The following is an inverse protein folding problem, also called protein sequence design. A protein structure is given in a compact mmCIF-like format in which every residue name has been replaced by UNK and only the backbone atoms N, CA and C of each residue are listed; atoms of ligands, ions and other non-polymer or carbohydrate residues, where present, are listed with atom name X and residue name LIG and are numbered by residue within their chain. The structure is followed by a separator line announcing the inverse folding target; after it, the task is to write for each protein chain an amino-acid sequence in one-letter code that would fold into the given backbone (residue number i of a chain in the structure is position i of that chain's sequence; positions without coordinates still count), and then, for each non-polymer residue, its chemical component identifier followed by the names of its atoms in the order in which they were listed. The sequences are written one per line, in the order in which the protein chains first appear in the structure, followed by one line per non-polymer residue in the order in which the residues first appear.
data_IF_679017856092
#
_entry.id   IF_679017856092
#
_cell.length_a   1.000
_cell.length_b   1.000
_cell.length_c   1.000
_cell.angle_alpha   90.00
_cell.angle_beta   90.00
_cell.angle_gamma   90.00
#
_symmetry.space_group_name_H-M   'P 1'
#
loop_
_entity.id
_entity.type
_entity.pdbx_description
1 polymer ?
#
# COMPACT_ATOMS: atom_id res chain seq x y z
N UNK A 1 0.90 2.26 32.38
CA UNK A 1 -0.39 2.53 32.28
C UNK A 1 -0.09 2.76 30.28
N UNK A 2 1.32 3.99 30.15
CA UNK A 2 1.65 4.43 28.90
C UNK A 2 1.90 2.86 27.91
N UNK A 3 2.50 2.11 28.39
CA UNK A 3 2.68 0.52 27.11
C UNK A 3 1.44 0.05 26.89
N UNK A 4 0.26 0.30 27.75
CA UNK A 4 -1.07 -0.22 27.07
C UNK A 4 -1.58 0.84 26.22
N UNK A 5 -1.26 2.05 26.34
CA UNK A 5 -1.96 3.18 25.46
C UNK A 5 -0.93 2.63 23.80
N UNK A 6 0.41 3.03 24.05
CA UNK A 6 1.50 3.05 23.24
C UNK A 6 0.80 1.25 22.24
N UNK A 7 0.67 0.37 22.80
CA UNK A 7 0.06 -0.70 22.04
C UNK A 7 -1.43 -0.82 21.43
N UNK A 8 -2.20 0.16 22.08
CA UNK A 8 -3.53 0.20 21.36
C UNK A 8 -3.10 0.99 20.45
N UNK A 9 -2.18 2.11 20.32
CA UNK A 9 -2.26 3.25 19.16
C UNK A 9 -1.54 2.23 17.95
N UNK A 10 -0.40 0.72 18.19
CA UNK A 10 -0.12 0.35 17.06
C UNK A 10 -1.47 -0.58 16.73
N UNK A 11 -1.99 -1.27 17.37
CA UNK A 11 -3.46 -2.09 17.29
C UNK A 11 -4.14 -1.19 16.24
N UNK A 12 -4.54 0.40 16.02
CA UNK A 12 -5.40 1.43 15.63
C UNK A 12 -4.39 0.97 13.98
N UNK A 13 -3.35 1.37 13.96
CA UNK A 13 -2.74 1.42 12.83
C UNK A 13 -2.76 0.09 12.44
N UNK A 14 -2.56 -0.80 12.53
CA UNK A 14 -2.39 -1.99 12.37
C UNK A 14 -3.59 -2.22 11.30
N UNK A 15 -4.85 -2.02 12.22
CA UNK A 15 -5.83 -2.33 11.60
C UNK A 15 -6.81 -1.17 10.44
N UNK A 16 -6.35 -0.15 10.70
CA UNK A 16 -6.44 1.07 9.62
C UNK A 16 -5.14 0.76 8.65
N UNK A 17 -4.36 0.35 8.36
CA UNK A 17 -3.26 -0.17 7.02
C UNK A 17 -4.07 -1.52 6.48
N UNK A 18 -4.76 -2.21 7.30
CA UNK A 18 -5.31 -3.52 6.65
C UNK A 18 -6.64 -3.48 6.53
N UNK A 19 -6.97 -2.43 6.87
CA UNK A 19 -8.72 -1.85 5.92
C UNK A 19 -8.70 -2.05 4.69
N UNK A 20 -7.63 -0.38 4.66
CA UNK A 20 -7.42 0.16 3.33
C UNK A 20 -6.82 -0.61 2.21
N UNK A 21 -5.89 -1.34 2.30
CA UNK A 21 -5.13 -3.04 1.51
C UNK A 21 -6.72 -2.78 0.69
N UNK A 22 -7.97 -3.71 1.02
CA UNK A 22 -8.70 -4.41 0.11
C UNK A 22 -9.82 -3.69 -0.48
N UNK A 23 -10.25 -2.38 0.29
CA UNK A 23 -10.77 -1.34 -0.68
C UNK A 23 -10.04 -1.02 -1.36
N UNK A 24 -8.70 -0.46 -1.81
CA UNK A 24 -8.24 -0.06 -2.68
C UNK A 24 -7.83 -0.76 -4.29
N UNK A 25 -7.16 -2.48 -3.43
CA UNK A 25 -7.26 -3.20 -4.74
C UNK A 25 -9.11 -3.05 -5.22
N UNK A 26 -10.43 -3.26 -4.85
CA UNK A 26 -11.52 -3.22 -4.99
C UNK A 26 -11.76 -1.78 -5.98
N UNK A 27 -11.02 -0.70 -5.78
CA UNK A 27 -11.09 0.66 -6.05
C UNK A 27 -10.41 0.21 -7.56
N UNK A 28 -9.13 -0.30 -7.61
CA UNK A 28 -8.37 -0.69 -8.89
C UNK A 28 -9.24 -1.01 -9.70
N UNK A 29 -9.91 -2.56 -9.21
CA UNK A 29 -10.08 -3.55 -10.11
C UNK A 29 -11.54 -2.79 -10.67
N UNK A 30 -11.92 -1.80 -10.38
CA UNK A 30 -13.16 -0.72 -10.94
C UNK A 30 -12.76 0.27 -11.84
N UNK A 31 -11.42 0.57 -12.52
CA UNK A 31 -10.79 1.17 -13.24
C UNK A 31 -9.55 1.21 -13.96
N UNK A 32 -9.62 -0.56 -14.33
CA UNK A 32 -8.34 -1.43 -14.81
C UNK A 32 -7.63 -0.68 -16.18
N UNK A 33 -8.62 0.07 -16.74
CA UNK A 33 -8.07 0.34 -18.15
C UNK A 33 -7.37 1.74 -18.31
N UNK A 34 -7.35 2.67 -17.02
CA UNK A 34 -6.36 3.54 -16.60
C UNK A 34 -5.26 3.36 -15.94
N UNK A 35 -3.67 3.43 -16.54
CA UNK A 35 -2.93 3.46 -15.78
C UNK A 35 -2.52 3.91 -14.68
N UNK A 36 -2.92 5.80 -14.77
CA UNK A 36 -2.21 6.80 -13.49
C UNK A 36 -3.08 6.06 -12.55
N UNK A 37 -4.91 5.71 -12.28
CA UNK A 37 -5.92 5.53 -11.19
C UNK A 37 -5.38 4.43 -10.68
N UNK A 38 -5.18 3.42 -11.75
CA UNK A 38 -4.79 1.91 -11.60
C UNK A 38 -3.37 2.00 -10.32
N UNK A 39 -2.32 2.70 -10.85
CA UNK A 39 -0.92 3.03 -10.82
C UNK A 39 -0.92 3.97 -8.65
N UNK A 40 -1.63 4.71 -8.87
CA UNK A 40 -1.90 5.73 -7.44
C UNK A 40 -2.57 4.39 -6.40
N UNK A 41 -3.61 3.84 -7.00
CA UNK A 41 -4.13 2.59 -6.09
C UNK A 41 -2.75 1.37 -5.60
N UNK A 42 -2.46 1.61 -6.48
CA UNK A 42 -1.03 0.42 -6.07
C UNK A 42 -0.25 0.83 -5.28
N UNK A 43 0.24 2.64 -5.11
CA UNK A 43 1.06 2.97 -4.59
C UNK A 43 0.27 2.85 -3.36
N UNK A 44 -0.84 3.08 -2.64
CA UNK A 44 -1.49 3.48 -1.67
C UNK A 44 -1.33 2.38 -0.81
N UNK A 45 -1.68 1.47 -1.97
CA UNK A 45 -1.44 -0.26 -1.05
C UNK A 45 -0.15 -1.23 -0.95
N UNK A 46 0.63 -0.51 -1.61
CA UNK A 46 2.32 -0.72 -1.21
C UNK A 46 3.06 0.24 0.25
N UNK A 47 2.22 1.54 0.17
CA UNK A 47 2.59 2.30 1.73
C UNK A 47 1.77 1.55 2.40
N UNK A 48 0.88 1.38 2.69
CA UNK A 48 0.09 0.59 3.66
C UNK A 48 0.50 -0.96 3.97
N UNK A 49 0.80 -1.92 3.02
CA UNK A 49 1.50 -3.11 3.33
C UNK A 49 2.52 -2.37 4.42
N UNK A 50 3.87 -1.71 3.80
CA UNK A 50 4.67 -2.00 4.46
C UNK A 50 4.82 -1.08 5.65
N UNK A 51 3.97 -0.31 5.99
CA UNK A 51 3.45 0.46 7.31
C UNK A 51 2.95 -0.62 8.41
N UNK A 52 2.34 -1.63 7.43
CA UNK A 52 1.77 -2.70 8.26
C UNK A 52 2.82 -3.70 8.94
N UNK A 53 3.81 -3.96 8.06
CA UNK A 53 4.93 -4.63 8.34
C UNK A 53 5.53 -4.09 8.82
N UNK A 54 6.31 -2.72 9.24
CA UNK A 54 6.61 -2.21 10.07
C UNK A 54 6.07 -1.91 11.20
N UNK A 55 4.68 -2.03 11.68
CA UNK A 55 4.22 -2.14 13.18
C UNK A 55 3.95 -3.64 13.04
N UNK A 56 4.49 -4.26 12.83
CA UNK A 56 4.43 -6.30 13.19
C UNK A 56 6.30 -6.07 13.72
N UNK A 57 6.69 -5.46 13.81
CA UNK A 57 8.27 -5.05 13.95
C UNK A 57 8.38 -4.62 16.04
N UNK A 58 6.83 -3.77 15.81
CA UNK A 58 6.72 -3.18 16.90
C UNK A 58 5.56 -3.88 17.60
N UNK A 59 4.98 -4.70 17.32
CA UNK A 59 4.48 -5.75 18.18
C UNK A 59 5.56 -6.70 19.06
N UNK A 60 6.51 -7.15 17.82
CA UNK A 60 7.69 -8.39 18.53
C UNK A 60 8.53 -7.52 19.34
N UNK A 61 8.87 -6.49 19.31
CA UNK A 61 9.66 -5.74 19.95
C UNK A 61 9.61 -4.87 21.57
N UNK A 62 8.52 -4.29 21.28
CA UNK A 62 7.80 -3.29 21.77
C UNK A 62 6.66 -3.91 22.45
N UNK A 63 5.53 -4.50 22.48
CA UNK A 63 4.45 -5.35 23.01
C UNK A 63 4.04 -6.51 23.47
N UNK A 64 5.42 -7.30 23.44
CA UNK A 64 5.72 -8.68 23.92
C UNK A 64 4.67 -9.25 23.94
N UNK A 65 4.42 -9.40 22.23
CA UNK A 65 3.68 -10.16 21.25
C UNK A 65 4.19 -11.27 21.11
N UNK A 66 3.73 -12.52 21.19
CA UNK A 66 4.20 -14.25 20.74
C UNK A 66 4.34 -13.88 19.37
N UNK A 67 5.48 -14.31 18.85
CA UNK A 67 6.00 -13.94 17.83
C UNK A 67 5.47 -14.99 16.94
N UNK A 68 4.91 -16.12 17.21
CA UNK A 68 4.37 -16.71 16.38
C UNK A 68 2.73 -16.49 15.49
N UNK A 69 2.36 -15.13 16.09
CA UNK A 69 1.40 -14.99 15.75
C UNK A 69 1.93 -13.87 14.45
N UNK A 70 3.14 -13.26 14.88
CA UNK A 70 3.51 -11.75 14.26
C UNK A 70 4.54 -12.64 12.56
N UNK A 71 4.99 -13.96 13.25
CA UNK A 71 5.47 -14.64 11.53
C UNK A 71 4.38 -15.18 10.74
N UNK A 72 3.06 -15.32 11.47
CA UNK A 72 1.71 -15.88 9.88
C UNK A 72 2.00 -14.73 8.78
N UNK A 73 1.67 -13.15 10.10
CA UNK A 73 1.41 -12.40 9.42
C UNK A 73 2.31 -11.85 7.88
N UNK A 74 3.77 -11.39 8.82
CA UNK A 74 4.87 -11.51 8.02
C UNK A 74 5.06 -12.64 6.36
N UNK A 75 4.18 -13.82 7.07
CA UNK A 75 4.96 -15.01 5.82
C UNK A 75 3.27 -14.31 4.78
N UNK A 76 2.35 -14.29 5.24
CA UNK A 76 1.00 -13.57 4.14
C UNK A 76 1.65 -12.39 3.61
N UNK A 77 2.06 -11.66 4.35
CA UNK A 77 3.02 -10.27 3.61
C UNK A 77 3.91 -10.52 2.65
N UNK A 78 4.65 -11.78 2.79
CA UNK A 78 5.73 -11.95 1.39
C UNK A 78 4.73 -12.52 -0.22
N UNK A 79 3.50 -13.38 0.96
CA UNK A 79 2.89 -13.59 -0.42
C UNK A 79 2.08 -13.33 -0.96
N UNK A 80 1.38 -12.03 -0.20
CA UNK A 80 0.81 -10.63 -1.06
C UNK A 80 1.75 -9.56 -1.39
N UNK A 81 3.12 -9.88 -1.25
CA UNK A 81 3.88 -9.30 -2.04
C UNK A 81 4.17 -9.30 -3.39
N UNK A 82 4.43 -11.30 -3.46
CA UNK A 82 4.40 -11.75 -5.07
C UNK A 82 3.55 -11.44 -5.84
N UNK A 83 2.41 -11.53 -5.31
CA UNK A 83 0.43 -11.43 -6.11
C UNK A 83 0.87 -9.92 -6.30
N UNK A 84 0.85 -9.09 -5.53
CA UNK A 84 0.91 -7.79 -6.16
C UNK A 84 2.32 -7.41 -7.32
N UNK A 85 3.17 -7.79 -7.61
CA UNK A 85 4.45 -7.50 -8.48
C UNK A 85 3.51 -8.29 -9.57
N UNK A 86 2.89 -9.61 -9.43
CA UNK A 86 2.15 -10.23 -10.45
C UNK A 86 0.85 -9.52 -10.97
N UNK A 87 0.34 -8.62 -10.29
CA UNK A 87 -0.53 -7.80 -10.64
C UNK A 87 -0.25 -6.41 -11.15
N UNK A 88 0.85 -6.25 -10.83
CA UNK A 88 1.43 -4.60 -11.39
C UNK A 88 1.82 -4.60 -12.84
N UNK A 89 2.61 -5.90 -13.01
CA UNK A 89 2.67 -6.48 -14.27
C UNK A 89 1.62 -6.16 -15.23
N UNK A 90 0.53 -6.52 -15.34
CA UNK A 90 -0.70 -6.72 -16.12
C UNK A 90 -0.89 -5.35 -16.12
N UNK A 91 -0.24 -4.23 -15.72
CA UNK A 91 -0.84 -2.48 -15.88
C UNK A 91 -0.55 -2.43 -17.26
N UNK A 92 -1.41 -1.40 -18.13
CA UNK A 92 -1.37 -1.11 -19.38
C UNK A 92 -0.55 0.18 -19.62
N UNK A 93 0.43 0.29 -19.73
CA UNK A 93 0.93 2.12 -19.84
C UNK A 93 0.22 3.02 -21.27
N UNK A 94 0.09 1.91 -22.17
CA UNK A 94 -0.49 2.72 -23.15
C UNK A 94 -1.72 3.51 -23.37
N UNK A 95 -2.50 2.92 -21.97
CA UNK A 95 -4.26 3.54 -22.24
C UNK A 95 -3.91 4.29 -20.60
N UNK A 96 -3.98 5.43 -20.94
CA UNK A 96 -3.73 6.28 -19.53
C UNK A 96 -4.83 8.07 -19.84
N UNK A 97 -5.16 8.62 -18.91
CA UNK A 97 -5.90 9.62 -18.76
C UNK A 97 -5.04 10.30 -18.13
N UNK A 98 -4.13 11.43 -18.66
CA UNK A 98 -2.94 12.09 -17.86
C UNK A 98 -3.58 13.32 -16.77
N UNK A 99 -3.41 13.11 -15.24
CA UNK A 99 -4.04 14.45 -14.47
C UNK A 99 -2.82 15.20 -14.46
N UNK A 100 -3.68 16.17 -13.75
CA UNK A 100 -2.93 17.71 -13.25
C UNK A 100 -1.73 17.47 -12.45
N UNK A 101 -1.01 15.89 -12.21
CA UNK A 101 0.01 16.16 -11.10
C UNK A 101 1.09 15.13 -12.09
N UNK A 102 0.59 14.60 -13.41
CA UNK A 102 1.72 13.87 -14.19
C UNK A 102 2.37 13.00 -13.34
N UNK A 103 2.45 12.55 -12.09
CA UNK A 103 3.36 11.25 -11.80
C UNK A 103 3.42 10.53 -11.94
N UNK A 104 2.90 10.21 -13.28
CA UNK A 104 2.71 8.17 -13.85
C UNK A 104 3.45 8.61 -15.48
N UNK A 105 3.53 9.78 -16.00
CA UNK A 105 3.71 10.09 -17.34
C UNK A 105 4.53 10.51 -17.53
N UNK A 106 5.14 10.60 -18.79
CA UNK A 106 6.43 10.80 -19.59
C UNK A 106 6.74 12.37 -19.21
N UNK A 107 7.86 12.20 -18.27
CA UNK A 107 8.23 14.20 -18.04
C UNK A 107 8.57 15.02 -19.57
N UNK A 108 8.46 14.36 -20.63
CA UNK A 108 8.65 15.39 -21.78
C UNK A 108 7.09 15.61 -22.02
N UNK A 109 5.84 15.28 -21.68
CA UNK A 109 4.70 15.51 -21.79
C UNK A 109 4.25 16.43 -20.68
N UNK A 110 4.58 16.80 -19.44
CA UNK A 110 4.79 17.96 -18.71
C UNK A 110 4.22 19.29 -19.42
N UNK A 111 3.03 20.30 -18.68
CA UNK A 111 2.64 21.12 -19.15
C UNK A 111 4.16 21.98 -19.16
N UNK A 112 4.53 23.24 -20.35
CA UNK A 112 5.25 23.85 -20.44
C UNK A 112 5.00 25.08 -18.91
N UNK A 113 6.23 25.53 -18.65
CA UNK A 113 6.49 26.31 -17.06
C UNK A 113 5.36 27.82 -17.54
N UNK A 114 4.35 28.60 -17.20
CA UNK A 114 3.60 29.79 -17.56
C UNK A 114 4.52 30.29 -16.41
N UNK A 115 5.23 31.23 -17.46
CA UNK A 115 6.34 32.47 -16.72
C UNK A 115 5.26 33.61 -15.94
#
# INVERSE_FOLDING_TARGET
MESAEDGRLTQQLIMENASRIPAKIRGAMSVDEMYSLVMESAVIIKVNVTELHAQLWACEELHDIEKKYVDVLKEEIAIFKSLFITWVKCFDKSNDLPDEWYLFNNPDDFPEEED
#
